data_IF_324235033450
#
_entry.id   IF_324235033450
#
_cell.length_a   1.000
_cell.length_b   1.000
_cell.length_c   1.000
_cell.angle_alpha   90.00
_cell.angle_beta   90.00
_cell.angle_gamma   90.00
#
_symmetry.space_group_name_H-M   'P 1'
#
loop_
_entity.id
_entity.type
_entity.pdbx_description
1 polymer ?
#
# COMPACT_ATOMS: atom_id res chain seq x y z
N UNK A 1 -8.71 15.86 -47.14
CA UNK A 1 -8.39 14.80 -46.66
C UNK A 1 -7.68 15.74 -45.41
N UNK A 2 -8.96 15.26 -44.49
CA UNK A 2 -8.00 16.11 -42.67
C UNK A 2 -6.96 14.93 -42.10
N UNK A 3 -5.52 15.82 -42.20
CA UNK A 3 -4.37 15.17 -41.68
C UNK A 3 -5.06 14.93 -40.32
N UNK A 4 -4.86 13.50 -39.45
CA UNK A 4 -5.04 13.14 -38.45
C UNK A 4 -3.75 13.77 -37.20
N UNK A 5 -3.76 14.81 -36.69
CA UNK A 5 -3.08 15.43 -35.97
C UNK A 5 -2.45 14.44 -34.75
N UNK A 6 -1.83 14.13 -35.12
CA UNK A 6 -0.82 12.85 -34.09
C UNK A 6 -0.92 13.39 -32.69
N UNK A 7 -1.69 13.21 -31.59
CA UNK A 7 -1.71 13.30 -30.19
C UNK A 7 -0.41 14.18 -29.66
N UNK A 8 -0.33 15.35 -29.58
CA UNK A 8 0.87 15.33 -28.51
C UNK A 8 1.38 14.87 -27.45
N UNK A 9 2.90 14.14 -28.06
CA UNK A 9 3.21 13.15 -26.67
C UNK A 9 4.07 13.99 -25.69
N UNK A 10 3.19 14.24 -24.72
CA UNK A 10 3.70 14.49 -23.44
C UNK A 10 5.59 14.07 -23.77
N UNK A 11 6.22 15.20 -23.64
CA UNK A 11 7.13 15.25 -23.57
C UNK A 11 8.49 15.28 -22.41
N UNK A 12 7.81 14.47 -21.20
CA UNK A 12 8.26 14.16 -19.63
C UNK A 12 8.90 12.69 -19.90
N UNK A 13 9.91 12.31 -19.61
CA UNK A 13 10.04 10.98 -19.31
C UNK A 13 9.26 10.36 -18.46
N UNK A 14 8.31 8.95 -19.17
CA UNK A 14 7.58 8.14 -18.01
C UNK A 14 8.60 7.91 -17.20
N UNK A 15 9.75 7.29 -16.92
CA UNK A 15 10.38 7.28 -15.86
C UNK A 15 10.67 8.52 -14.84
N UNK A 16 10.65 9.72 -15.23
CA UNK A 16 10.86 10.41 -14.28
C UNK A 16 9.38 11.40 -14.06
N UNK A 17 8.79 10.72 -14.14
CA UNK A 17 7.15 10.48 -13.72
C UNK A 17 7.17 9.38 -12.68
N UNK A 18 7.29 8.64 -13.17
CA UNK A 18 7.24 7.55 -11.40
C UNK A 18 8.26 8.06 -10.74
N UNK A 19 8.97 8.77 -10.93
CA UNK A 19 10.07 8.81 -10.06
C UNK A 19 9.73 10.00 -9.12
N UNK A 20 8.79 11.04 -9.28
CA UNK A 20 8.64 12.21 -9.18
C UNK A 20 7.48 11.97 -8.08
N UNK A 21 6.38 11.73 -8.32
CA UNK A 21 5.26 10.80 -7.36
C UNK A 21 6.18 9.55 -6.05
N UNK A 22 7.02 9.14 -6.04
CA UNK A 22 7.01 8.61 -5.20
C UNK A 22 7.37 8.96 -3.27
N UNK A 23 8.21 10.37 -4.04
CA UNK A 23 7.85 10.73 -2.35
C UNK A 23 6.75 10.86 -1.75
N UNK A 24 5.63 11.74 -2.12
CA UNK A 24 4.51 11.79 -1.83
C UNK A 24 3.97 10.42 -1.76
N UNK A 25 4.11 9.09 -2.54
CA UNK A 25 3.80 8.10 -1.82
C UNK A 25 4.30 7.63 -0.21
N UNK A 26 5.54 7.78 -0.22
CA UNK A 26 6.16 7.84 0.93
C UNK A 26 5.77 8.38 2.04
N UNK A 27 5.77 9.20 1.93
CA UNK A 27 4.84 10.32 3.53
C UNK A 27 3.62 10.07 3.21
N UNK A 28 2.66 9.78 2.74
CA UNK A 28 1.18 8.86 2.58
C UNK A 28 1.30 8.24 3.52
N UNK A 29 1.89 7.13 2.97
CA UNK A 29 2.32 5.27 3.62
C UNK A 29 2.93 5.75 5.55
N UNK A 30 4.20 6.58 5.32
CA UNK A 30 4.30 6.83 6.90
C UNK A 30 3.57 7.41 7.56
N UNK A 31 2.41 8.43 7.22
CA UNK A 31 1.64 9.58 7.94
C UNK A 31 0.67 8.23 8.13
N UNK A 32 0.05 7.42 7.48
CA UNK A 32 -0.91 6.25 7.63
C UNK A 32 -0.55 5.43 8.65
N UNK A 33 0.45 4.64 8.79
CA UNK A 33 1.13 3.87 9.86
C UNK A 33 1.30 5.01 10.91
N UNK A 34 2.44 6.73 11.43
CA UNK A 34 1.82 6.88 12.97
C UNK A 34 0.70 7.85 13.07
N UNK A 35 -0.45 7.58 12.05
CA UNK A 35 -1.64 8.06 12.26
C UNK A 35 -1.90 6.45 13.18
N UNK A 36 -2.19 5.72 12.47
CA UNK A 36 -2.41 4.17 13.21
C UNK A 36 -1.75 3.90 14.67
N UNK A 37 -0.73 4.21 14.45
CA UNK A 37 0.34 3.85 15.63
C UNK A 37 -0.28 5.36 17.15
N UNK A 38 -0.89 5.97 16.58
CA UNK A 38 -1.95 7.57 17.45
C UNK A 38 -2.66 6.52 17.74
N UNK A 39 -3.87 6.41 17.31
CA UNK A 39 -5.14 5.52 17.72
C UNK A 39 -4.60 4.45 18.36
N UNK A 40 -3.74 3.74 18.89
CA UNK A 40 -3.14 2.53 19.38
C UNK A 40 -2.94 3.35 20.97
N UNK A 41 -1.76 4.20 20.71
CA UNK A 41 -1.17 4.59 21.99
C UNK A 41 -1.21 5.46 22.77
N UNK A 42 -2.62 6.80 22.11
CA UNK A 42 -2.82 7.85 22.74
C UNK A 42 -4.02 7.41 23.17
N UNK A 43 -4.66 7.44 24.55
CA UNK A 43 -5.74 7.59 25.33
C UNK A 43 -6.11 8.86 25.56
N UNK A 44 -5.75 9.61 24.20
CA UNK A 44 -5.89 11.09 24.54
C UNK A 44 -7.66 11.57 23.93
N UNK A 45 -8.39 12.18 24.42
CA UNK A 45 -9.82 13.09 23.54
C UNK A 45 -9.19 13.80 22.63
N UNK A 46 -9.83 13.19 21.18
CA UNK A 46 -9.83 13.90 19.67
C UNK A 46 -8.40 13.39 19.14
N UNK A 47 -7.98 12.09 19.42
CA UNK A 47 -7.40 11.57 18.57
C UNK A 47 -8.36 10.72 17.15
N UNK A 48 -9.83 10.80 17.17
CA UNK A 48 -10.19 10.65 16.17
C UNK A 48 -10.83 11.81 15.40
N UNK A 49 -10.04 13.20 16.01
CA UNK A 49 -10.97 14.13 15.37
C UNK A 49 -9.99 14.04 14.26
N UNK A 50 -10.89 15.33 12.83
CA UNK A 50 -10.26 15.38 11.52
C UNK A 50 -8.85 15.78 11.49
N UNK A 51 -8.69 16.91 12.37
CA UNK A 51 -7.89 17.54 12.27
C UNK A 51 -6.56 16.80 13.81
N UNK A 52 -5.57 16.48 13.36
CA UNK A 52 -5.03 15.96 14.57
C UNK A 52 -3.40 16.16 13.66
N UNK A 53 -2.35 16.32 14.76
CA UNK A 53 -0.90 16.19 14.48
C UNK A 53 -0.30 15.32 13.60
N UNK A 54 -1.30 13.77 13.72
CA UNK A 54 -1.09 12.33 13.18
C UNK A 54 -1.24 12.29 11.76
N UNK A 55 -2.68 13.02 11.50
CA UNK A 55 -2.71 12.91 10.10
C UNK A 55 -2.67 13.84 9.13
N UNK A 56 -1.37 14.99 9.87
CA UNK A 56 -0.95 16.23 9.27
C UNK A 56 0.26 15.05 7.88
N UNK A 57 0.97 14.12 8.20
CA UNK A 57 1.93 13.68 7.29
C UNK A 57 1.37 12.61 6.45
N UNK A 58 -0.01 12.03 6.31
CA UNK A 58 -1.02 11.61 5.57
C UNK A 58 -0.90 12.62 4.56
N UNK A 59 -1.85 14.21 4.93
CA UNK A 59 -2.42 15.02 4.00
C UNK A 59 -1.14 15.27 3.59
N UNK A 60 -0.30 15.81 4.02
CA UNK A 60 1.03 16.02 3.30
C UNK A 60 1.52 15.47 1.66
N UNK A 61 1.36 13.86 2.28
CA UNK A 61 1.86 13.37 1.30
C UNK A 61 0.33 12.91 -0.01
N UNK A 62 -0.58 12.67 0.21
CA UNK A 62 -1.83 12.88 -0.39
C UNK A 62 -1.65 13.96 -1.37
N UNK A 63 -1.44 15.43 -0.33
CA UNK A 63 -1.07 17.06 -1.36
C UNK A 63 -0.02 16.91 -2.02
N UNK A 64 1.28 16.49 -1.71
CA UNK A 64 2.49 16.30 -2.62
C UNK A 64 1.73 15.55 -3.56
N UNK A 65 1.04 14.64 -3.94
CA UNK A 65 0.85 13.66 -5.05
C UNK A 65 -0.05 14.14 -5.84
N UNK A 66 -0.89 14.91 -5.63
CA UNK A 66 -1.97 16.04 -6.00
C UNK A 66 -1.19 16.94 -6.75
N UNK A 67 -0.39 18.25 -6.36
CA UNK A 67 0.36 19.40 -6.73
C UNK A 67 1.42 18.38 -7.75
N UNK A 68 2.02 17.51 -7.31
CA UNK A 68 3.13 16.87 -8.64
C UNK A 68 2.02 16.70 -9.79
N UNK A 69 1.14 15.87 -9.41
CA UNK A 69 0.02 15.69 -10.93
C UNK A 69 -0.46 16.83 -11.12
N UNK A 70 -1.00 17.45 -10.83
CA UNK A 70 -1.74 18.65 -11.49
C UNK A 70 -0.45 19.17 -11.91
N UNK A 71 0.54 19.65 -11.72
CA UNK A 71 1.72 20.31 -12.20
C UNK A 71 2.55 19.24 -13.71
N UNK A 72 2.20 17.72 -13.15
CA UNK A 72 2.71 16.95 -14.58
C UNK A 72 1.92 17.36 -15.96
N UNK A 73 0.12 17.23 -15.69
CA UNK A 73 -0.71 17.72 -16.37
C UNK A 73 -0.71 19.12 -16.64
N UNK A 74 -0.47 20.28 -16.03
CA UNK A 74 0.25 21.25 -16.37
C UNK A 74 0.88 21.52 -17.70
N UNK A 75 1.58 21.27 -17.36
CA UNK A 75 2.97 21.30 -17.90
C UNK A 75 2.64 20.61 -19.50
N UNK A 76 1.69 19.32 -19.44
CA UNK A 76 1.44 18.93 -20.47
C UNK A 76 0.36 19.80 -21.52
N UNK A 77 -0.69 20.51 -20.54
CA UNK A 77 -1.44 21.48 -21.23
C UNK A 77 -0.01 22.75 -22.04
N UNK A 78 0.29 22.94 -21.22
CA UNK A 78 1.21 24.17 -21.93
C UNK A 78 1.64 23.94 -23.04
N UNK A 79 2.24 22.61 -23.28
CA UNK A 79 2.89 21.89 -24.48
C UNK A 79 1.92 21.55 -25.39
N UNK A 80 0.65 21.74 -25.34
CA UNK A 80 -0.47 21.72 -26.54
C UNK A 80 -1.05 20.21 -26.45
N UNK A 81 -1.21 19.56 -25.54
CA UNK A 81 -1.70 18.03 -25.02
C UNK A 81 -2.99 18.95 -24.37
N UNK A 82 -4.12 17.61 -24.35
CA UNK A 82 -5.67 17.91 -24.38
C UNK A 82 -5.36 17.77 -22.65
N UNK A 83 -6.53 17.91 -21.52
CA UNK A 83 -6.79 17.62 -20.72
C UNK A 83 -6.61 15.93 -20.46
N UNK A 84 -7.15 15.21 -20.89
CA UNK A 84 -6.89 13.69 -20.80
C UNK A 84 -5.86 13.14 -21.75
N UNK A 85 -5.56 14.06 -22.76
CA UNK A 85 -4.11 13.95 -23.09
C UNK A 85 -2.84 14.01 -22.29
N UNK A 86 -2.80 15.11 -21.19
CA UNK A 86 -1.99 15.51 -20.62
C UNK A 86 -1.51 14.83 -19.14
N UNK A 87 -3.26 14.02 -18.86
CA UNK A 87 -2.26 12.82 -17.99
C UNK A 87 -1.33 11.92 -18.32
N UNK A 88 -0.23 11.49 -17.55
CA UNK A 88 0.72 10.75 -17.55
C UNK A 88 0.17 9.28 -18.23
N UNK A 89 1.14 8.32 -19.12
CA UNK A 89 0.00 7.36 -19.72
C UNK A 89 0.50 6.00 -17.76
N UNK A 90 -0.75 5.23 -17.53
CA UNK A 90 -0.73 4.89 -16.49
C UNK A 90 -1.63 5.61 -15.00
N UNK A 91 -1.46 6.87 -15.55
CA UNK A 91 -1.54 7.11 -13.85
C UNK A 91 -3.22 7.99 -13.90
N UNK A 92 -4.08 7.64 -15.15
CA UNK A 92 -5.56 7.60 -15.37
C UNK A 92 -6.24 7.52 -14.28
N UNK A 93 -6.08 6.50 -13.38
CA UNK A 93 -6.73 5.63 -12.23
C UNK A 93 -6.22 6.64 -11.24
N UNK A 94 -4.88 7.26 -11.38
CA UNK A 94 -4.40 8.05 -9.71
C UNK A 94 -5.27 9.24 -10.05
N UNK A 95 -5.19 9.54 -11.10
CA UNK A 95 -6.36 10.71 -11.01
C UNK A 95 -7.54 11.28 -10.63
N UNK A 96 -8.35 10.20 -10.97
CA UNK A 96 -9.49 9.15 -10.59
C UNK A 96 -9.56 9.40 -8.90
N UNK A 97 -8.45 8.57 -8.33
CA UNK A 97 -8.05 8.19 -6.94
C UNK A 97 -7.35 9.82 -6.26
N UNK A 98 -7.18 10.51 -6.98
CA UNK A 98 -7.38 12.10 -6.43
C UNK A 98 -8.52 12.42 -6.20
N UNK A 99 -9.04 13.15 -7.18
CA UNK A 99 -10.64 13.42 -7.28
C UNK A 99 -11.62 12.51 -6.29
N UNK A 100 -11.45 11.47 -6.08
CA UNK A 100 -12.06 10.10 -5.12
C UNK A 100 -11.34 10.94 -3.55
N UNK A 101 -10.33 10.98 -3.25
CA UNK A 101 -9.81 11.42 -2.15
C UNK A 101 -10.50 12.69 -1.46
N UNK A 102 -10.83 13.86 -2.47
CA UNK A 102 -10.74 15.17 -2.04
C UNK A 102 -12.71 14.69 -2.05
N UNK A 103 -13.13 14.44 -2.58
CA UNK A 103 -15.08 14.23 -2.69
C UNK A 103 -14.68 13.06 -0.79
N UNK A 104 -13.98 11.89 -0.90
CA UNK A 104 -13.87 11.46 0.44
C UNK A 104 -13.55 12.06 1.84
N UNK A 105 -12.77 12.74 1.72
CA UNK A 105 -12.40 14.16 2.73
C UNK A 105 -12.93 14.86 3.08
N UNK A 106 -13.80 15.48 2.07
CA UNK A 106 -14.62 16.24 2.47
C UNK A 106 -15.68 15.67 3.00
N UNK A 107 -16.40 14.60 2.12
CA UNK A 107 -17.48 13.84 2.91
C UNK A 107 -17.22 13.65 4.07
N UNK A 108 -15.87 13.07 4.45
CA UNK A 108 -15.51 12.39 5.54
C UNK A 108 -15.46 13.70 7.14
N UNK A 109 -15.22 14.94 6.90
CA UNK A 109 -14.78 16.06 7.38
C UNK A 109 -16.88 16.12 7.61
N UNK A 110 -17.96 16.24 6.87
CA UNK A 110 -18.91 16.67 7.05
C UNK A 110 -19.82 15.61 7.74
N UNK A 111 -19.17 14.24 7.30
CA UNK A 111 -19.89 12.99 8.23
C UNK A 111 -19.62 13.15 9.52
N UNK A 112 -18.84 13.30 9.75
CA UNK A 112 -18.13 13.35 11.68
C UNK A 112 -18.82 14.57 12.06
N UNK A 113 -19.16 15.86 11.05
CA UNK A 113 -20.05 17.02 11.62
C UNK A 113 -21.37 16.45 12.25
N UNK A 114 -21.82 15.91 10.73
CA UNK A 114 -23.83 15.82 10.85
C UNK A 114 -23.85 14.61 11.75
N UNK A 115 -22.98 13.44 12.00
CA UNK A 115 -23.06 12.47 12.69
C UNK A 115 -22.71 12.02 13.44
N UNK A 116 -21.18 12.34 14.10
CA UNK A 116 -20.38 12.00 15.13
C UNK A 116 -19.14 11.33 14.52
N UNK A 117 -18.05 11.33 15.38
CA UNK A 117 -16.86 10.99 14.81
C UNK A 117 -17.03 8.88 15.63
N UNK A 118 -16.68 7.81 14.61
CA UNK A 118 -16.76 6.94 14.82
C UNK A 118 -15.08 6.54 15.82
N UNK A 119 -15.50 5.51 16.55
CA UNK A 119 -14.83 5.07 17.99
C UNK A 119 -13.99 4.04 17.64
N UNK A 120 -12.95 2.95 17.69
CA UNK A 120 -12.60 2.14 18.05
C UNK A 120 -12.52 0.70 16.19
N UNK A 121 -13.87 0.06 16.18
CA UNK A 121 -13.71 -1.23 15.07
C UNK A 121 -13.59 0.05 14.11
N UNK A 122 -15.12 0.86 14.12
CA UNK A 122 -15.47 1.43 13.15
C UNK A 122 -14.92 2.33 12.21
N UNK A 123 -13.88 3.20 13.55
CA UNK A 123 -13.43 4.47 12.57
C UNK A 123 -12.34 3.99 11.72
N UNK A 124 -11.74 2.63 11.53
CA UNK A 124 -10.89 2.29 10.38
C UNK A 124 -11.77 1.98 8.95
N UNK A 125 -12.96 0.92 9.46
CA UNK A 125 -14.23 0.54 8.60
C UNK A 125 -15.18 1.54 7.95
N UNK A 126 -15.62 3.13 8.39
CA UNK A 126 -16.71 3.32 7.80
C UNK A 126 -16.20 4.09 6.31
N UNK A 127 -17.49 4.13 5.86
CA UNK A 127 -18.14 4.18 4.09
C UNK A 127 -16.59 5.61 3.89
N UNK A 128 -16.39 6.37 4.67
CA UNK A 128 -15.97 7.10 4.13
C UNK A 128 -14.39 6.92 4.20
N UNK A 129 -13.48 6.44 5.10
CA UNK A 129 -12.30 6.06 5.53
C UNK A 129 -12.06 4.70 4.38
N UNK A 130 -13.17 3.92 4.22
CA UNK A 130 -12.76 3.09 3.22
C UNK A 130 -12.87 3.96 1.70
N UNK A 131 -13.04 4.54 1.32
CA UNK A 131 -13.50 5.74 0.02
C UNK A 131 -11.98 6.16 -0.03
N UNK A 132 -11.29 6.59 1.20
CA UNK A 132 -10.43 7.19 1.40
C UNK A 132 -9.00 5.90 1.22
N UNK A 133 -9.29 5.03 1.65
CA UNK A 133 -8.42 3.86 1.29
C UNK A 133 -8.26 3.61 0.07
N UNK A 134 -9.86 3.36 -1.01
CA UNK A 134 -9.69 3.26 -2.11
C UNK A 134 -8.83 3.99 -3.53
N UNK A 135 -8.69 5.47 -2.87
CA UNK A 135 -8.58 6.48 -3.46
C UNK A 135 -6.91 6.44 -3.15
N UNK A 136 -6.18 6.08 -1.72
CA UNK A 136 -4.93 5.88 -1.63
C UNK A 136 -4.33 4.60 -2.66
N UNK A 137 -5.34 3.63 -2.93
CA UNK A 137 -4.67 2.65 -3.80
C UNK A 137 -4.71 2.77 -5.21
N UNK A 138 -5.96 3.64 -5.59
CA UNK A 138 -5.50 4.22 -6.79
C UNK A 138 -4.34 5.00 -7.05
N UNK A 139 -4.09 5.87 -6.10
CA UNK A 139 -2.84 7.10 -6.27
C UNK A 139 -1.73 6.11 -6.43
N UNK A 140 -1.13 4.99 -5.25
CA UNK A 140 0.30 4.57 -5.00
C UNK A 140 0.71 3.68 -5.54
N UNK A 141 -0.47 2.67 -6.80
CA UNK A 141 -0.81 1.72 -7.58
C UNK A 141 -0.33 2.60 -9.06
N UNK A 142 -0.16 3.71 -9.64
CA UNK A 142 0.37 4.40 -10.64
C UNK A 142 1.37 3.84 -11.34
N UNK A 143 2.51 3.85 -11.10
CA UNK A 143 3.88 3.47 -11.40
C UNK A 143 3.83 1.96 -11.61
N UNK A 144 2.78 0.86 -10.97
CA UNK A 144 2.42 -0.69 -11.12
C UNK A 144 1.99 -0.30 -12.61
N UNK A 145 1.00 0.49 -13.09
CA UNK A 145 0.26 0.48 -14.60
C UNK A 145 0.89 1.05 -15.49
N UNK A 146 1.64 2.01 -14.99
CA UNK A 146 2.58 2.55 -15.80
C UNK A 146 3.83 1.98 -16.68
N UNK A 147 4.38 0.72 -15.58
CA UNK A 147 4.90 0.03 -15.72
C UNK A 147 4.73 -0.94 -16.78
N UNK A 148 3.62 -1.24 -16.14
CA UNK A 148 2.66 -2.47 -17.30
C UNK A 148 1.81 -1.76 -18.80
N UNK A 149 1.71 -0.68 -18.73
CA UNK A 149 1.27 -0.34 -19.86
C UNK A 149 2.26 -0.35 -21.04
N UNK A 150 3.61 0.17 -20.68
CA UNK A 150 4.65 0.17 -21.10
C UNK A 150 5.64 -0.93 -21.41
N UNK A 151 5.07 -2.09 -21.03
CA UNK A 151 5.82 -3.64 -21.20
C UNK A 151 7.55 -3.72 -20.18
N UNK A 152 7.47 -2.66 -19.04
CA UNK A 152 8.53 -2.23 -18.52
C UNK A 152 9.76 -3.39 -18.75
N UNK A 153 11.22 -3.22 -18.92
CA UNK A 153 12.32 -4.14 -18.65
C UNK A 153 12.85 -3.45 -18.23
N UNK A 154 13.97 -4.37 -17.20
CA UNK A 154 14.74 -3.43 -16.52
C UNK A 154 14.62 -2.67 -15.48
N UNK A 155 14.72 -1.00 -15.28
CA UNK A 155 14.21 -0.61 -13.93
C UNK A 155 12.85 -0.69 -13.79
N UNK A 156 12.84 -1.72 -12.69
CA UNK A 156 11.38 -1.35 -12.15
C UNK A 156 11.13 -1.09 -10.73
N UNK A 157 12.63 -0.42 -10.49
CA UNK A 157 12.33 0.45 -8.28
C UNK A 157 11.18 0.92 -8.16
N UNK A 158 10.44 1.82 -9.51
CA UNK A 158 9.36 2.77 -8.78
C UNK A 158 7.88 1.91 -8.85
N UNK A 159 8.21 0.75 -9.59
CA UNK A 159 6.78 -0.14 -9.98
C UNK A 159 7.15 -1.16 -8.44
N UNK A 160 8.14 -1.47 -8.20
CA UNK A 160 8.35 -2.31 -6.61
C UNK A 160 8.06 -1.28 -5.44
N UNK A 161 8.69 -0.54 -5.67
CA UNK A 161 8.14 0.91 -4.23
C UNK A 161 6.70 0.88 -4.50
N UNK A 162 5.93 1.18 -5.65
CA UNK A 162 4.55 1.21 -5.88
C UNK A 162 4.08 0.03 -5.18
N UNK A 163 3.63 -1.16 -5.13
CA UNK A 163 3.26 -2.53 -4.69
C UNK A 163 3.18 -2.90 -3.72
N UNK A 164 5.19 -2.12 -2.66
CA UNK A 164 4.83 -2.15 -1.60
C UNK A 164 3.98 -1.50 -0.81
N UNK A 165 4.18 0.55 -1.47
CA UNK A 165 3.52 1.07 -0.56
C UNK A 165 1.64 0.85 -0.89
N UNK A 166 1.27 -0.08 -1.85
CA UNK A 166 0.07 -0.72 -1.67
C UNK A 166 0.15 -1.96 -1.25
N UNK A 167 0.73 -2.83 -0.37
CA UNK A 167 0.96 -3.63 0.52
C UNK A 167 0.95 -3.38 1.44
N UNK A 168 1.28 -1.91 2.60
CA UNK A 168 1.33 -1.76 3.30
C UNK A 168 -0.05 -0.91 3.85
N UNK A 169 -0.73 -0.50 2.74
CA UNK A 169 -1.89 0.10 2.40
C UNK A 169 -2.89 -1.36 2.83
N UNK A 170 -2.77 -2.46 2.06
CA UNK A 170 -3.84 -3.35 2.73
C UNK A 170 -3.10 -4.05 3.96
N UNK A 171 -2.05 -3.54 4.50
CA UNK A 171 -1.94 -4.46 6.06
C UNK A 171 -2.22 -4.08 6.94
N UNK A 172 -2.46 -2.41 6.70
CA UNK A 172 -3.45 -1.61 7.84
C UNK A 172 -4.78 -1.64 7.56
N UNK A 173 -5.20 -2.08 6.33
CA UNK A 173 -6.74 -2.21 6.52
C UNK A 173 -7.06 -3.44 6.86
N UNK A 174 -5.92 -4.28 7.40
CA UNK A 174 -6.33 -5.74 8.02
C UNK A 174 -5.29 -5.97 9.21
N UNK A 175 -5.19 -4.74 9.74
CA UNK A 175 -4.53 -4.99 10.67
C UNK A 175 -5.11 -5.84 12.17
N UNK A 176 -5.91 -5.63 12.09
CA UNK A 176 -6.90 -6.41 13.34
C UNK A 176 -6.61 -7.96 13.02
N UNK A 177 -5.98 -8.38 12.34
CA UNK A 177 -5.92 -9.60 11.75
C UNK A 177 -4.63 -9.96 11.32
N UNK A 178 -3.29 -8.93 11.58
CA UNK A 178 -2.20 -9.03 11.59
C UNK A 178 -1.07 -9.92 12.18
N UNK A 179 -0.38 -10.97 11.63
CA UNK A 179 0.16 -11.62 12.83
C UNK A 179 1.66 -10.36 13.58
N UNK A 180 1.94 -9.76 12.93
CA UNK A 180 3.18 -9.11 13.44
C UNK A 180 2.06 -7.78 14.75
N UNK A 181 1.32 -7.36 14.60
CA UNK A 181 0.08 -6.52 15.40
C UNK A 181 -0.77 -7.16 16.68
N UNK A 182 -0.71 -8.61 16.05
CA UNK A 182 -1.57 -9.46 17.44
C UNK A 182 -0.78 -10.40 17.28
N UNK A 183 0.07 -10.86 17.58
CA UNK A 183 0.87 -11.72 17.59
C UNK A 183 0.03 -13.48 18.74
N UNK A 184 -1.35 -13.23 18.73
CA UNK A 184 -2.10 -14.28 19.02
C UNK A 184 -1.57 -15.70 19.38
N UNK A 185 -0.37 -16.04 18.23
CA UNK A 185 -0.26 -17.46 18.14
C UNK A 185 0.72 -17.79 18.83
N UNK A 186 1.44 -16.23 19.30
CA UNK A 186 2.98 -16.51 20.60
C UNK A 186 2.50 -16.82 22.26
N UNK A 187 0.73 -16.02 22.05
CA UNK A 187 0.51 -16.01 23.11
C UNK A 187 0.16 -17.10 24.02
N UNK A 188 0.79 -17.74 24.76
CA UNK A 188 0.51 -19.04 24.94
C UNK A 188 0.17 -19.43 26.71
N UNK A 189 -0.49 -17.83 27.25
CA UNK A 189 -0.89 -17.66 28.20
C UNK A 189 -2.46 -17.16 28.71
N UNK A 190 -3.56 -17.90 28.25
CA UNK A 190 -4.52 -17.58 28.97
C UNK A 190 -4.36 -17.85 30.30
N UNK A 191 -4.05 -16.90 31.49
CA UNK A 191 -3.79 -16.86 33.09
C UNK A 191 -4.84 -17.78 33.82
N UNK A 192 -6.42 -17.70 33.02
CA UNK A 192 -7.06 -18.70 33.74
C UNK A 192 -7.01 -20.16 32.99
N UNK A 193 -6.28 -20.61 32.08
CA UNK A 193 -6.16 -21.83 31.50
C UNK A 193 -6.97 -22.12 31.21
N UNK A 194 -8.09 -21.64 30.29
CA UNK A 194 -9.24 -22.17 29.66
C UNK A 194 -9.21 -22.77 28.29
N UNK A 195 -9.04 -24.23 28.40
CA UNK A 195 -8.44 -24.82 26.77
C UNK A 195 -9.35 -23.98 25.65
N UNK A 196 -10.45 -23.87 25.99
CA UNK A 196 -11.39 -23.57 24.62
C UNK A 196 -11.10 -22.20 23.63
N UNK A 197 -10.68 -21.26 25.04
CA UNK A 197 -10.25 -19.89 24.74
C UNK A 197 -8.69 -19.69 24.07
N UNK A 198 -8.06 -20.99 24.50
CA UNK A 198 -6.63 -21.30 24.41
C UNK A 198 -6.99 -21.51 22.49
N UNK A 199 -7.86 -22.68 22.52
CA UNK A 199 -8.00 -23.25 20.99
C UNK A 199 -8.70 -21.94 19.78
N UNK A 200 -9.18 -21.33 20.30
CA UNK A 200 -9.78 -19.97 19.78
C UNK A 200 -9.19 -19.25 19.56
N UNK A 201 -8.25 -18.84 20.14
CA UNK A 201 -6.93 -18.04 19.60
C UNK A 201 -5.88 -18.15 18.87
N UNK A 202 -5.29 -19.35 18.99
CA UNK A 202 -4.82 -20.30 17.98
C UNK A 202 -5.45 -20.36 17.04
N UNK A 203 -6.71 -20.75 16.71
CA UNK A 203 -7.19 -20.95 15.37
C UNK A 203 -7.37 -19.43 14.71
N UNK A 204 -7.60 -18.28 15.93
CA UNK A 204 -7.73 -16.60 15.20
C UNK A 204 -6.16 -16.83 14.45
N UNK A 205 -5.39 -16.68 15.52
CA UNK A 205 -3.71 -16.80 15.22
C UNK A 205 -3.82 -17.25 13.39
N UNK A 206 -3.74 -18.62 13.41
CA UNK A 206 -3.90 -19.26 12.01
C UNK A 206 -4.85 -18.90 11.06
N UNK A 207 -5.43 -18.60 11.33
CA UNK A 207 -6.72 -17.28 10.20
C UNK A 207 -5.84 -16.45 9.97
N UNK A 208 -4.97 -15.46 10.78
CA UNK A 208 -4.72 -14.50 10.13
C UNK A 208 -3.45 -14.58 9.41
N UNK A 209 -2.57 -15.71 10.00
CA UNK A 209 -1.27 -16.25 8.73
C UNK A 209 -1.92 -15.96 7.82
N UNK A 210 -2.50 -17.45 7.49
CA UNK A 210 -3.27 -17.81 6.23
C UNK A 210 -3.65 -16.70 5.38
N UNK A 211 -4.80 -15.60 6.21
CA UNK A 211 -5.31 -14.16 5.42
C UNK A 211 -4.18 -13.93 4.59
N UNK A 212 -3.19 -13.01 5.67
CA UNK A 212 -1.93 -12.12 5.34
C UNK A 212 -1.29 -13.13 4.42
N UNK A 213 -0.87 -14.28 4.13
CA UNK A 213 -0.25 -15.04 3.21
C UNK A 213 -1.00 -14.87 2.00
N UNK A 214 -1.80 -14.99 1.90
CA UNK A 214 -2.98 -15.28 0.51
C UNK A 214 -2.85 -13.89 0.26
N UNK A 215 -3.11 -12.47 1.00
CA UNK A 215 -3.16 -11.69 0.15
C UNK A 215 -2.08 -11.06 -0.40
N UNK A 216 -0.62 -11.15 0.67
CA UNK A 216 0.73 -11.16 0.44
C UNK A 216 1.22 -11.81 -0.96
N UNK A 217 0.93 -13.26 -0.98
CA UNK A 217 0.97 -14.24 -2.26
C UNK A 217 0.39 -13.61 -3.77
N UNK A 218 -0.90 -13.11 -3.17
CA UNK A 218 -2.02 -12.51 -4.60
C UNK A 218 -0.82 -11.24 -5.12
N UNK A 219 -0.64 -10.04 -4.47
CA UNK A 219 0.16 -8.96 -4.97
C UNK A 219 1.73 -9.35 -5.23
N UNK A 220 2.13 -10.41 -4.96
CA UNK A 220 3.36 -10.95 -5.50
C UNK A 220 3.17 -11.37 -6.61
N UNK A 221 2.45 -12.50 -7.05
CA UNK A 221 2.00 -13.54 -7.84
C UNK A 221 1.93 -12.58 -8.74
N UNK A 222 0.73 -11.40 -8.85
CA UNK A 222 0.29 -10.46 -10.12
C UNK A 222 1.67 -9.62 -10.41
N UNK A 223 2.77 -9.46 -9.55
CA UNK A 223 4.28 -8.50 -10.32
C UNK A 223 5.20 -9.50 -10.79
N UNK A 224 5.01 -11.22 -10.17
CA UNK A 224 5.51 -11.99 -10.63
C UNK A 224 5.28 -12.27 -12.13
N UNK A 225 3.85 -12.65 -12.76
CA UNK A 225 3.38 -12.93 -14.00
C UNK A 225 3.48 -11.68 -14.70
N UNK A 226 4.11 -10.17 -14.54
CA UNK A 226 4.13 -9.13 -15.33
C UNK A 226 5.95 -9.27 -15.56
N UNK A 227 6.76 -9.23 -14.52
CA UNK A 227 8.05 -9.45 -14.43
C UNK A 227 8.87 -10.08 -13.63
N UNK A 228 10.34 -10.02 -14.08
CA UNK A 228 11.11 -10.80 -13.34
C UNK A 228 11.82 -9.41 -12.40
N UNK A 229 11.09 -10.03 -11.14
CA UNK A 229 11.73 -9.04 -10.07
C UNK A 229 13.03 -8.59 -9.93
N UNK A 230 13.87 -7.43 -9.54
CA UNK A 230 15.17 -7.29 -9.18
C UNK A 230 15.70 -7.96 -8.28
N UNK A 231 16.95 -8.27 -7.80
CA UNK A 231 17.21 -8.32 -6.41
C UNK A 231 16.85 -7.64 -5.53
N UNK A 232 16.77 -7.60 -4.24
CA UNK A 232 16.11 -6.92 -3.28
C UNK A 232 14.68 -6.50 -3.08
N UNK A 233 13.83 -6.83 -4.18
CA UNK A 233 12.73 -6.97 -4.70
C UNK A 233 11.73 -6.84 -3.44
N UNK A 234 11.58 -8.53 -2.91
CA UNK A 234 10.80 -9.29 -1.79
C UNK A 234 11.27 -8.61 -0.48
N UNK A 235 12.72 -8.55 -0.41
CA UNK A 235 13.74 -7.85 0.47
C UNK A 235 13.00 -5.98 0.82
N UNK A 236 12.73 -5.52 0.00
CA UNK A 236 11.89 -4.15 -0.05
C UNK A 236 10.37 -3.98 0.60
N UNK A 237 9.77 -5.35 -0.31
CA UNK A 237 7.99 -5.33 0.11
C UNK A 237 7.62 -5.65 1.71
N UNK A 238 8.38 -7.18 1.76
CA UNK A 238 8.04 -7.61 2.84
C UNK A 238 9.08 -6.86 3.86
N UNK A 239 10.38 -6.40 4.06
CA UNK A 239 10.91 -5.88 5.04
C UNK A 239 10.34 -4.64 5.60
N UNK A 240 10.52 -3.78 4.36
CA UNK A 240 10.04 -2.21 4.50
C UNK A 240 8.54 -2.63 5.60
N UNK A 241 7.42 -3.26 4.90
CA UNK A 241 5.91 -3.40 5.94
C UNK A 241 6.49 -3.93 7.31
N UNK A 242 6.88 -4.90 7.63
CA UNK A 242 7.42 -5.41 8.44
C UNK A 242 7.89 -4.35 9.63
N UNK A 243 8.87 -3.12 9.14
CA UNK A 243 9.06 -2.19 9.65
C UNK A 243 8.33 -1.43 10.07
N UNK A 244 7.77 -1.36 9.40
CA UNK A 244 6.17 -0.41 9.58
C UNK A 244 5.34 -0.92 10.59
N UNK A 245 4.69 -2.13 10.54
CA UNK A 245 3.94 -2.96 11.46
C UNK A 245 4.54 -3.06 12.94
N UNK A 246 5.86 -3.40 12.89
CA UNK A 246 7.00 -2.84 14.22
C UNK A 246 6.67 -2.19 15.05
N UNK A 247 6.57 -1.02 14.37
CA UNK A 247 6.22 0.45 14.79
C UNK A 247 4.93 0.75 15.29
N UNK A 248 4.10 -0.04 14.63
CA UNK A 248 2.38 0.25 15.40
C UNK A 248 2.10 -0.24 16.80
N UNK A 249 2.68 -1.35 16.97
CA UNK A 249 2.45 -1.92 18.55
C UNK A 249 3.83 -2.16 19.30
N UNK A 250 5.01 -1.03 18.84
CA UNK A 250 6.30 -1.31 19.38
C UNK A 250 6.76 -2.54 19.55
N UNK A 251 6.61 -3.42 18.56
CA UNK A 251 6.97 -4.84 18.48
C UNK A 251 8.20 -4.82 17.44
N UNK A 252 9.34 -3.86 17.97
CA UNK A 252 11.00 -3.55 17.49
C UNK A 252 11.36 -4.99 17.46
N UNK A 253 11.47 -5.86 17.86
CA UNK A 253 12.15 -6.92 17.98
C UNK A 253 11.42 -8.41 16.84
N UNK A 254 10.50 -7.64 16.38
CA UNK A 254 10.29 -8.25 15.32
C UNK A 254 10.55 -7.68 13.67
N UNK A 255 11.21 -6.97 13.92
CA UNK A 255 12.54 -6.30 12.72
C UNK A 255 13.17 -6.84 11.89
N UNK A 256 14.41 -7.04 13.02
CA UNK A 256 15.29 -8.18 12.38
C UNK A 256 14.60 -9.57 11.56
N UNK A 257 13.50 -10.37 12.08
CA UNK A 257 12.68 -11.33 11.56
C UNK A 257 12.61 -11.14 10.16
N UNK A 258 11.86 -10.01 10.42
CA UNK A 258 11.02 -9.44 9.12
C UNK A 258 12.19 -9.07 8.03
N UNK A 259 13.65 -8.80 7.87
CA UNK A 259 14.42 -8.11 7.28
C UNK A 259 14.87 -9.68 6.99
N UNK A 260 15.41 -10.56 7.86
CA UNK A 260 15.78 -11.91 7.67
C UNK A 260 14.84 -12.59 6.28
N UNK A 261 13.44 -12.73 6.63
CA UNK A 261 12.71 -13.54 5.87
C UNK A 261 12.75 -12.33 4.58
N UNK A 262 12.57 -11.96 4.73
CA UNK A 262 12.12 -10.52 3.21
C UNK A 262 13.43 -11.47 2.04
N UNK A 263 15.04 -11.48 2.67
CA UNK A 263 16.00 -11.76 2.46
C UNK A 263 16.55 -13.38 1.85
N UNK A 264 15.68 -13.99 2.74
CA UNK A 264 15.24 -15.13 2.40
C UNK A 264 14.14 -15.61 1.10
N UNK A 265 13.28 -14.52 0.88
CA UNK A 265 12.43 -14.71 0.61
C UNK A 265 13.58 -14.50 -1.16
N UNK A 266 13.86 -13.11 -1.46
CA UNK A 266 15.10 -12.56 -2.52
C UNK A 266 15.84 -14.20 -2.96
N UNK A 267 16.31 -14.64 -1.96
CA UNK A 267 17.01 -15.02 -2.21
C UNK A 267 16.73 -17.00 -2.91
N UNK A 268 15.39 -17.17 -2.05
CA UNK A 268 14.63 -18.14 -2.75
C UNK A 268 13.81 -18.19 -4.01
N UNK A 269 13.48 -16.55 -4.02
CA UNK A 269 13.35 -16.18 -5.68
C UNK A 269 14.21 -16.79 -6.86
N UNK A 270 15.34 -16.15 -6.51
CA UNK A 270 16.39 -15.68 -7.67
C UNK A 270 17.44 -17.49 -7.61
N UNK A 271 17.01 -18.10 -6.93
CA UNK A 271 18.27 -19.54 -6.83
C UNK A 271 17.26 -20.51 -7.23
N UNK A 272 16.12 -20.57 -6.92
CA UNK A 272 14.46 -21.45 -7.31
C UNK A 272 14.62 -21.36 -9.01
N UNK A 273 14.06 -21.81 -9.87
CA UNK A 273 13.90 -21.95 -11.09
C UNK A 273 12.18 -21.92 -11.14
N UNK A 274 11.47 -20.37 -10.61
CA UNK A 274 10.55 -19.82 -10.41
C UNK A 274 10.45 -19.78 -11.62
N UNK A 275 8.98 -20.74 -12.29
CA UNK A 275 8.22 -20.25 -13.76
C UNK A 275 6.60 -20.82 -12.92
N UNK A 276 6.00 -19.13 -13.14
CA UNK A 276 4.47 -18.58 -13.15
C UNK A 276 4.02 -19.99 -13.80
N UNK A 277 4.42 -20.59 -14.88
CA UNK A 277 3.44 -21.05 -15.89
C UNK A 277 3.81 -22.91 -15.36
N UNK A 278 4.97 -23.27 -14.75
CA UNK A 278 4.63 -24.39 -13.54
C UNK A 278 4.08 -24.65 -12.77
N UNK A 279 3.05 -25.28 -12.46
CA UNK A 279 2.10 -25.65 -11.53
C UNK A 279 3.19 -26.05 -10.16
N UNK A 280 4.11 -26.94 -10.72
CA UNK A 280 5.08 -27.31 -9.60
C UNK A 280 6.05 -26.28 -9.18
N UNK A 281 6.31 -25.76 -9.75
CA UNK A 281 7.59 -24.53 -9.68
C UNK A 281 6.77 -23.80 -8.88
N UNK A 282 5.46 -23.15 -8.86
CA UNK A 282 4.64 -22.33 -8.22
C UNK A 282 3.85 -23.08 -6.86
N UNK A 283 3.51 -24.58 -7.05
CA UNK A 283 3.34 -25.16 -5.55
C UNK A 283 4.84 -25.12 -4.60
N UNK A 284 5.79 -25.39 -5.16
CA UNK A 284 6.85 -25.26 -4.48
C UNK A 284 7.26 -23.84 -3.95
N UNK A 285 7.59 -22.86 -4.99
CA UNK A 285 7.83 -21.39 -4.12
C UNK A 285 6.84 -20.77 -3.69
N UNK A 286 5.20 -21.63 -2.95
CA UNK A 286 4.75 -20.83 -2.10
C UNK A 286 4.71 -21.75 -1.04
N UNK A 287 5.08 -22.96 -1.21
CA UNK A 287 5.19 -23.70 -0.11
C UNK A 287 5.97 -23.24 0.90
N UNK A 288 7.64 -23.07 0.03
CA UNK A 288 8.74 -22.31 0.95
C UNK A 288 8.02 -20.77 1.28
N UNK A 289 7.32 -20.13 1.14
CA UNK A 289 6.48 -18.61 1.13
C UNK A 289 6.20 -18.60 2.90
#
# INVERSE_FOLDING_TARGET
>A
MKAAIAPARQRIDPLVVDKVVLPGYFVTVIGLYLDTWAHKHLAISGVEDFFTPYHLALYVGLLLNIVTMAGLVWVGRRNGASWRGAIPAGYQLSVLGMGLFALGGVGDMLWHTLFGIEEGFDAGYSPTHLLVAIAIALIVTGPLRAAGARRQVGNLLPAVLAATFFWSLISVLTLFIHPFVTPVASQLLDPAGNPARMDQLQGSGLAAIIVQTVAFCAILFMLMRQWRLPAGSLTLFFGFNGLLLSVVEDHFFLIPGALVAGILLDLIYHTLPVDVTSRRHLHLFTFLL
#
